data_IF_901920737380
#
_entry.id   IF_901920737380
#
_cell.length_a   1.000
_cell.length_b   1.000
_cell.length_c   1.000
_cell.angle_alpha   90.00
_cell.angle_beta   90.00
_cell.angle_gamma   90.00
#
_symmetry.space_group_name_H-M   'P 1'
#
loop_
_entity.id
_entity.type
_entity.pdbx_description
1 polymer ?
#
# COMPACT_ATOMS: atom_id res chain seq x y z
N UNK A 1 15.12 1.51 -0.01
CA UNK A 1 14.34 0.65 -0.04
C UNK A 1 15.22 -0.62 0.17
N UNK A 2 15.08 -1.53 1.08
CA UNK A 2 15.96 -2.37 1.38
C UNK A 2 15.34 -3.91 0.90
N UNK A 3 15.61 -4.20 -0.54
CA UNK A 3 15.59 -5.05 -1.86
C UNK A 3 15.80 -6.67 -0.77
N UNK A 4 17.17 -6.75 -0.73
CA UNK A 4 16.76 -8.02 0.24
C UNK A 4 15.94 -8.53 1.35
N UNK A 5 16.00 -7.65 2.39
CA UNK A 5 14.79 -7.99 3.14
C UNK A 5 13.51 -8.09 2.78
N UNK A 6 12.68 -7.24 1.42
CA UNK A 6 11.90 -7.44 1.07
C UNK A 6 12.06 -9.20 0.40
N UNK A 7 12.78 -9.67 -0.03
CA UNK A 7 12.63 -10.73 -0.75
C UNK A 7 13.09 -11.92 -0.10
N UNK A 8 12.99 -12.00 1.68
CA UNK A 8 13.31 -12.60 2.30
C UNK A 8 12.29 -13.32 2.25
N UNK A 9 12.37 -14.64 2.45
CA UNK A 9 10.39 -15.31 2.57
C UNK A 9 10.51 -15.29 3.69
N UNK A 10 9.06 -15.43 3.88
CA UNK A 10 8.14 -15.22 5.05
C UNK A 10 8.70 -16.14 6.48
N UNK A 11 8.07 -17.48 6.33
CA UNK A 11 8.84 -18.50 6.42
C UNK A 11 9.12 -19.61 5.67
N UNK A 12 9.61 -20.79 6.33
CA UNK A 12 9.56 -21.84 5.09
C UNK A 12 8.93 -22.46 4.71
N UNK A 13 7.59 -22.80 6.11
CA UNK A 13 6.27 -23.09 5.27
C UNK A 13 5.64 -22.44 4.59
N UNK A 14 5.48 -21.25 4.52
CA UNK A 14 4.94 -20.34 3.57
C UNK A 14 5.79 -19.15 3.33
N UNK A 15 6.73 -19.42 2.13
CA UNK A 15 7.84 -18.08 1.95
C UNK A 15 7.07 -16.84 1.33
N UNK A 16 6.06 -17.16 0.83
CA UNK A 16 4.55 -15.90 0.44
C UNK A 16 4.04 -15.62 1.51
N UNK A 17 3.68 -16.55 2.80
CA UNK A 17 2.90 -15.88 3.49
C UNK A 17 1.86 -15.97 3.19
N UNK A 18 0.71 -15.03 4.42
CA UNK A 18 -0.51 -15.26 3.63
C UNK A 18 -1.18 -14.73 2.56
N UNK A 19 -2.70 -14.94 2.25
CA UNK A 19 -3.34 -14.15 1.10
C UNK A 19 -3.87 -13.22 2.03
N UNK A 20 -3.80 -11.84 1.07
CA UNK A 20 -4.49 -11.02 1.63
C UNK A 20 -5.65 -9.84 1.30
N UNK A 21 -6.31 -10.67 -0.03
CA UNK A 21 -6.95 -10.29 -1.04
C UNK A 21 -8.43 -9.73 0.05
N UNK A 22 -8.60 -10.34 1.92
CA UNK A 22 -9.57 -9.37 2.42
C UNK A 22 -8.95 -8.91 3.09
N UNK A 23 -7.91 -8.93 3.47
CA UNK A 23 -6.97 -7.76 4.49
C UNK A 23 -7.28 -6.13 4.21
N UNK A 24 -8.28 -5.71 5.12
CA UNK A 24 -8.35 -3.93 5.19
C UNK A 24 -7.47 -3.09 4.94
N UNK A 25 -6.27 -3.74 5.21
CA UNK A 25 -5.15 -2.69 5.04
C UNK A 25 -4.58 -2.68 3.67
N UNK A 26 -4.85 -3.73 3.27
CA UNK A 26 -5.03 -3.69 1.03
C UNK A 26 -5.96 -2.29 0.39
N UNK A 27 -7.09 -1.98 1.23
CA UNK A 27 -8.20 -1.19 0.77
C UNK A 27 -7.24 0.21 1.24
N UNK A 28 -7.04 0.43 2.49
CA UNK A 28 -6.12 1.29 2.95
C UNK A 28 -4.59 2.13 1.91
N UNK A 29 -4.18 0.54 1.69
CA UNK A 29 -3.06 0.92 1.00
C UNK A 29 -3.61 1.49 -0.60
N UNK A 30 -4.74 1.20 -1.11
CA UNK A 30 -5.11 1.23 -2.38
C UNK A 30 -5.84 2.85 -2.10
N UNK A 31 -6.63 3.31 -0.74
CA UNK A 31 -6.83 5.00 -0.68
C UNK A 31 -5.69 5.86 -0.57
N UNK A 32 -4.83 5.37 0.29
CA UNK A 32 -3.47 6.36 0.39
C UNK A 32 -3.01 6.53 -0.77
N UNK A 33 -2.74 5.59 -2.28
CA UNK A 33 -2.14 5.68 -2.81
C UNK A 33 -2.84 6.59 -3.97
N UNK A 34 -4.46 6.42 -3.72
CA UNK A 34 -5.37 7.58 -4.61
C UNK A 34 -4.88 8.77 -4.08
N UNK A 35 -4.69 9.45 -3.29
CA UNK A 35 -4.86 10.66 -2.84
C UNK A 35 -6.29 10.89 -2.54
N UNK A 36 -6.40 12.24 -2.78
CA UNK A 36 -7.97 13.39 -2.55
C UNK A 36 -8.13 14.09 -4.14
N UNK A 37 -9.28 13.75 -5.10
CA UNK A 37 -9.85 14.35 -6.28
C UNK A 37 -10.24 15.99 -6.01
N UNK A 38 -10.01 16.42 -6.64
CA UNK A 38 -10.54 17.95 -6.31
C UNK A 38 -12.17 17.63 -6.42
N UNK A 39 -12.92 18.55 -5.64
CA UNK A 39 -13.81 18.10 -4.46
C UNK A 39 -15.02 19.20 -4.53
N UNK A 40 -16.17 19.68 -4.91
CA UNK A 40 -16.96 20.69 -4.77
C UNK A 40 -17.30 20.61 -2.94
N UNK A 41 -17.72 21.40 -2.34
CA UNK A 41 -18.49 21.43 -0.95
C UNK A 41 -19.58 22.62 -0.75
N UNK A 42 -20.71 22.58 -1.45
CA UNK A 42 -21.76 23.74 -1.71
C UNK A 42 -21.15 24.41 -2.73
N UNK A 43 -20.85 26.12 -2.53
CA UNK A 43 -20.18 26.46 -3.46
C UNK A 43 -18.28 27.01 -3.14
N UNK A 44 -18.02 26.01 -2.50
CA UNK A 44 -16.48 26.05 -2.02
C UNK A 44 -16.26 24.84 -3.62
N UNK A 45 -14.82 25.00 -3.95
CA UNK A 45 -13.90 24.27 -4.47
C UNK A 45 -12.78 23.75 -3.64
N UNK A 46 -12.83 22.24 -3.53
CA UNK A 46 -11.30 22.16 -2.35
C UNK A 46 -10.47 21.34 -3.38
N UNK A 47 -9.51 21.80 -3.73
CA UNK A 47 -7.98 21.62 -4.38
C UNK A 47 -8.25 19.91 -4.25
N UNK A 48 -7.54 19.00 -5.23
CA UNK A 48 -7.09 17.41 -4.78
C UNK A 48 -5.79 17.38 -4.38
N UNK A 49 -5.75 16.56 -3.17
CA UNK A 49 -4.73 16.49 -2.66
C UNK A 49 -3.95 15.22 -3.22
N UNK A 50 -2.12 15.73 -3.07
CA UNK A 50 -1.68 14.02 -3.57
C UNK A 50 -1.41 13.06 -2.26
N UNK A 51 -1.03 11.87 -3.41
CA UNK A 51 -0.94 10.54 -2.33
C UNK A 51 0.28 10.98 -0.97
N UNK A 52 -0.61 10.46 0.16
CA UNK A 52 0.95 10.16 0.87
C UNK A 52 1.74 9.06 0.92
N UNK A 53 2.54 9.42 -0.10
CA UNK A 53 3.80 8.36 -0.45
C UNK A 53 4.35 7.40 0.90
N UNK A 54 4.83 8.60 1.56
CA UNK A 54 5.22 8.11 2.87
C UNK A 54 4.47 6.85 3.60
N UNK A 55 3.44 7.92 4.25
CA UNK A 55 1.80 6.36 4.81
C UNK A 55 1.99 5.09 3.64
N UNK A 56 1.96 5.43 2.14
CA UNK A 56 1.36 4.65 1.20
C UNK A 56 2.10 3.29 1.62
N UNK A 57 3.86 3.44 1.50
CA UNK A 57 5.14 3.10 1.46
C UNK A 57 5.18 2.17 3.02
N UNK A 58 4.68 3.18 3.65
CA UNK A 58 4.97 2.69 5.11
C UNK A 58 3.97 0.72 5.32
N UNK A 59 2.43 1.43 4.89
CA UNK A 59 1.68 0.42 4.82
C UNK A 59 1.72 -0.53 4.10
N UNK A 60 2.71 -0.63 2.73
CA UNK A 60 2.94 -1.71 1.54
C UNK A 60 3.68 -2.29 2.47
N UNK A 61 4.38 -2.23 3.52
CA UNK A 61 6.16 -2.68 4.06
C UNK A 61 5.34 -3.34 4.97
N UNK A 62 4.56 -2.86 5.53
CA UNK A 62 3.79 -3.78 7.15
C UNK A 62 2.82 -5.28 6.37
N UNK A 63 2.06 -4.55 5.39
CA UNK A 63 1.62 -6.09 4.32
C UNK A 63 2.45 -6.66 3.90
N UNK A 64 3.64 -6.64 3.05
CA UNK A 64 4.62 -7.18 2.43
C UNK A 64 5.07 -7.97 3.67
N UNK A 65 5.68 -7.70 4.87
CA UNK A 65 5.89 -8.96 5.89
C UNK A 65 4.98 -9.78 6.08
N UNK A 66 3.96 -9.82 5.83
CA UNK A 66 2.66 -11.15 6.16
C UNK A 66 2.16 -11.99 4.90
N UNK A 67 2.28 -11.19 3.54
CA UNK A 67 2.33 -11.72 2.51
C UNK A 67 2.93 -10.98 1.31
N UNK A 68 3.01 -11.82 0.23
CA UNK A 68 3.83 -11.59 -0.81
C UNK A 68 2.86 -11.54 -2.14
N UNK A 69 2.67 -9.92 -1.89
CA UNK A 69 1.80 -9.72 -3.01
C UNK A 69 2.23 -9.06 -4.38
N UNK A 70 2.04 -9.00 -5.42
CA UNK A 70 2.27 -7.97 -6.52
C UNK A 70 1.68 -6.34 -6.73
N UNK A 71 0.34 -6.80 -6.21
CA UNK A 71 -0.98 -5.67 -5.84
C UNK A 71 0.30 -4.54 -4.80
N UNK A 72 0.99 -5.26 -3.85
CA UNK A 72 1.17 -4.62 -2.99
C UNK A 72 2.58 -4.19 -3.40
N UNK A 73 3.60 -5.38 -4.35
CA UNK A 73 5.30 -4.33 -4.68
C UNK A 73 4.94 -3.29 -5.92
N UNK A 74 3.75 -3.22 -6.36
CA UNK A 74 3.54 -2.15 -7.41
C UNK A 74 3.73 -0.55 -6.35
N UNK A 75 3.49 -0.29 -5.01
CA UNK A 75 3.56 0.59 -4.37
C UNK A 75 5.04 0.90 -3.41
N UNK A 76 5.87 -0.23 -4.30
CA UNK A 76 6.88 -0.39 -3.62
C UNK A 76 8.12 0.17 -4.10
N UNK A 77 7.67 -0.01 -5.72
CA UNK A 77 8.67 0.25 -6.76
C UNK A 77 9.17 2.18 -6.70
N UNK A 78 9.98 3.26 -6.96
CA UNK A 78 10.29 4.18 -6.99
C UNK A 78 9.85 4.63 -8.23
#
# INVERSE_FOLDING_TARGET
MDLPHLLRAISEASPCGDDLEYDPQLLELQRAAEGQPERRMGDAVLAAEPPDWRKTREIAGALFARGKDLRIANYLVP
#
